data_IF_690633063927
#
_entry.id   IF_690633063927
#
_cell.length_a   1.000
_cell.length_b   1.000
_cell.length_c   1.000
_cell.angle_alpha   90.00
_cell.angle_beta   90.00
_cell.angle_gamma   90.00
#
_symmetry.space_group_name_H-M   'P 1'
#
loop_
_entity.id
_entity.type
_entity.pdbx_description
1 polymer ?
#
# COMPACT_ATOMS: atom_id res chain seq x y z
N UNK A 1 -10.10 -10.03 -5.38
CA UNK A 1 -10.53 -9.08 -4.28
C UNK A 1 -9.53 -8.14 -3.61
N UNK A 2 -9.65 -7.06 -2.82
CA UNK A 2 -9.02 -6.42 -1.93
C UNK A 2 -9.10 -6.30 -0.94
N UNK A 3 -7.92 -6.44 0.30
CA UNK A 3 -8.09 -6.91 1.27
C UNK A 3 -7.05 -5.71 1.74
N UNK A 4 -7.38 -4.83 2.07
CA UNK A 4 -6.91 -3.84 3.22
C UNK A 4 -6.65 -3.93 4.21
N UNK A 5 -5.26 -4.05 4.60
CA UNK A 5 -4.87 -4.46 5.99
C UNK A 5 -4.25 -2.56 6.77
N UNK A 6 -4.59 -2.94 8.35
CA UNK A 6 -4.69 -1.45 8.83
C UNK A 6 -2.76 -1.36 9.46
N UNK A 7 -2.29 -2.08 9.33
CA UNK A 7 -0.93 -2.09 9.78
C UNK A 7 0.28 -2.72 8.88
N UNK A 8 1.76 -2.62 8.95
CA UNK A 8 2.86 -3.48 8.69
C UNK A 8 2.56 -4.99 9.08
N UNK A 9 2.50 -5.06 10.00
CA UNK A 9 2.63 -6.39 10.91
C UNK A 9 0.87 -7.37 10.58
N UNK A 10 -0.05 -6.36 10.20
CA UNK A 10 -1.42 -7.41 9.73
C UNK A 10 -0.67 -7.25 8.36
N UNK A 11 -0.28 -6.60 7.73
CA UNK A 11 0.04 -6.88 6.09
C UNK A 11 1.06 -8.51 5.66
N UNK A 12 2.94 -7.88 6.68
CA UNK A 12 3.28 -9.19 6.97
C UNK A 12 2.29 -11.08 7.14
N UNK A 13 1.65 -10.44 8.13
CA UNK A 13 0.63 -11.82 8.30
C UNK A 13 -0.01 -12.57 7.36
N UNK A 14 -0.79 -11.36 6.68
CA UNK A 14 -1.56 -12.08 5.56
C UNK A 14 -0.99 -12.53 4.04
N UNK A 15 0.49 -12.05 4.08
CA UNK A 15 1.34 -11.71 3.14
C UNK A 15 1.77 -13.52 2.86
N UNK A 16 2.38 -13.48 4.37
CA UNK A 16 2.83 -15.06 4.10
C UNK A 16 1.77 -16.18 4.28
N UNK A 17 0.65 -15.62 5.21
CA UNK A 17 -0.48 -16.89 4.55
C UNK A 17 -0.75 -17.14 3.24
N UNK A 18 -0.84 -16.37 2.69
CA UNK A 18 -1.02 -16.41 1.52
C UNK A 18 0.37 -16.89 0.02
N UNK A 19 1.38 -17.16 0.84
CA UNK A 19 2.33 -17.80 0.19
C UNK A 19 3.09 -17.00 -0.52
N UNK A 20 2.99 -15.08 -0.75
CA UNK A 20 3.63 -14.54 -1.13
C UNK A 20 5.29 -14.24 -1.32
N UNK A 21 5.63 -14.13 -2.18
CA UNK A 21 7.34 -13.99 -2.08
C UNK A 21 7.62 -12.18 -2.49
N UNK A 22 6.87 -11.61 -3.36
CA UNK A 22 7.14 -10.71 -3.79
C UNK A 22 5.69 -9.02 -3.06
N UNK A 23 6.59 -8.32 -2.61
CA UNK A 23 6.05 -7.10 -2.30
C UNK A 23 5.98 -5.77 -3.14
N UNK A 24 5.01 -4.99 -3.97
CA UNK A 24 4.90 -4.23 -4.77
C UNK A 24 4.83 -2.94 -3.83
N UNK A 25 5.42 -1.82 -3.92
CA UNK A 25 5.62 -0.64 -3.10
C UNK A 25 5.48 0.81 -4.25
N UNK A 26 5.10 1.99 -4.04
CA UNK A 26 4.71 3.12 -4.34
C UNK A 26 4.38 3.94 -3.80
N UNK A 27 4.98 5.74 -3.56
CA UNK A 27 4.71 6.34 -3.27
C UNK A 27 3.48 7.29 -4.28
N UNK A 28 2.13 7.37 -3.46
CA UNK A 28 0.67 8.32 -3.95
C UNK A 28 0.75 9.28 -3.70
N UNK A 29 0.98 10.37 -3.97
CA UNK A 29 0.98 11.93 -4.52
C UNK A 29 -0.39 12.70 -4.90
N UNK A 30 -1.92 13.11 -4.05
CA UNK A 30 -2.47 13.69 -3.89
C UNK A 30 -2.49 15.19 -4.19
N UNK A 31 -2.70 15.91 -4.82
CA UNK A 31 -3.03 17.62 -4.96
C UNK A 31 -4.72 17.89 -5.02
N UNK A 32 -4.88 18.75 -4.02
CA UNK A 32 -6.07 20.07 -4.17
C UNK A 32 -5.94 21.45 -4.02
N UNK A 33 -6.37 21.77 -4.95
CA UNK A 33 -6.52 23.26 -4.96
C UNK A 33 -8.06 23.44 -4.73
N UNK A 34 -7.52 24.72 -3.19
CA UNK A 34 -8.40 25.69 -2.56
C UNK A 34 -8.09 26.57 -2.22
N UNK A 35 -7.65 27.60 -2.87
CA UNK A 35 -6.62 28.45 -3.27
C UNK A 35 -4.95 28.63 -2.88
N UNK A 36 -4.70 27.54 -1.48
CA UNK A 36 -3.69 27.41 -1.18
C UNK A 36 -3.19 25.76 -1.55
N UNK A 37 -2.82 25.69 -2.01
CA UNK A 37 -2.47 23.79 -2.76
C UNK A 37 -2.58 22.96 -1.18
N UNK A 38 -3.02 22.04 -1.30
CA UNK A 38 -2.98 20.81 0.06
C UNK A 38 -2.42 19.65 -0.75
N UNK A 39 -1.49 19.29 -0.32
CA UNK A 39 -0.77 18.11 -0.53
C UNK A 39 -0.99 17.10 -0.12
N UNK A 40 -1.34 15.60 -0.10
CA UNK A 40 -1.21 14.35 -0.01
C UNK A 40 -0.64 13.18 0.06
N UNK A 41 0.56 12.73 1.06
CA UNK A 41 1.32 11.67 0.06
C UNK A 41 0.85 10.48 1.13
N UNK A 42 0.83 8.82 0.52
CA UNK A 42 0.53 7.92 1.10
C UNK A 42 1.77 6.70 0.23
N UNK A 43 2.03 5.81 1.44
CA UNK A 43 2.78 4.96 1.25
C UNK A 43 2.15 3.72 0.68
N UNK A 44 2.23 3.07 -0.08
CA UNK A 44 1.19 1.59 -0.51
C UNK A 44 2.03 0.58 -0.73
N UNK A 45 1.63 -0.45 0.02
CA UNK A 45 2.47 -1.86 -0.31
C UNK A 45 1.44 -2.80 -0.63
N UNK A 46 2.15 -3.44 -2.05
CA UNK A 46 0.87 -4.13 -2.61
C UNK A 46 1.20 -5.39 -2.63
N UNK A 47 0.60 -7.52 -2.64
CA UNK A 47 0.81 -8.17 -2.54
C UNK A 47 -0.25 -8.90 -3.36
N UNK A 48 0.06 -9.37 -4.84
CA UNK A 48 -1.07 -10.61 -4.88
C UNK A 48 -1.32 -12.03 -4.22
N UNK A 49 -2.07 -12.53 -3.15
CA UNK A 49 -1.96 -13.67 -2.69
C UNK A 49 -3.34 -14.55 -3.48
N UNK A 50 -3.24 -16.17 -3.32
CA UNK A 50 -4.25 -17.08 -3.15
C UNK A 50 -4.14 -17.48 -2.04
N UNK A 51 -6.07 -16.69 -1.51
CA UNK A 51 -6.65 -16.92 -0.68
C UNK A 51 -7.54 -18.29 -0.18
N UNK A 52 -8.05 -19.00 0.47
CA UNK A 52 -9.21 -20.14 0.51
C UNK A 52 -10.24 -19.26 0.81
N UNK A 53 -10.79 -19.05 0.43
CA UNK A 53 -12.33 -19.04 1.02
C UNK A 53 -12.67 -19.97 1.95
N UNK A 54 -13.22 -19.67 2.94
CA UNK A 54 -14.19 -20.65 4.15
C UNK A 54 -14.92 -21.71 3.48
N UNK A 55 -14.54 -23.01 3.21
CA UNK A 55 -15.75 -24.11 2.61
C UNK A 55 -17.25 -23.53 2.38
N UNK A 56 -17.05 -23.54 0.79
CA UNK A 56 -18.20 -22.66 0.39
C UNK A 56 -19.24 -24.17 1.02
N UNK A 57 -20.72 -24.07 0.99
CA UNK A 57 -21.56 -25.30 1.70
C UNK A 57 -21.78 -26.36 0.36
N UNK A 58 -20.96 -26.04 -0.72
CA UNK A 58 -21.24 -27.39 -1.50
C UNK A 58 -19.87 -28.31 -1.41
N UNK A 59 -19.02 -28.32 -0.17
CA UNK A 59 -17.80 -28.71 0.03
C UNK A 59 -16.95 -28.63 -1.23
N UNK A 60 -16.82 -27.84 -1.93
CA UNK A 60 -15.43 -27.22 -3.01
C UNK A 60 -14.79 -26.10 -2.30
N UNK A 61 -13.25 -26.62 -1.81
CA UNK A 61 -12.77 -25.40 -1.56
C UNK A 61 -12.60 -24.85 -3.15
N UNK A 62 -12.58 -23.51 -3.39
CA UNK A 62 -12.07 -22.84 -4.27
C UNK A 62 -11.05 -21.86 -4.13
N UNK A 63 -10.07 -21.40 -4.77
CA UNK A 63 -8.74 -20.41 -4.73
C UNK A 63 -9.47 -18.94 -5.30
N UNK A 64 -8.97 -17.87 -4.56
CA UNK A 64 -9.77 -16.69 -4.75
C UNK A 64 -8.46 -15.73 -4.66
N UNK A 65 -8.01 -15.43 -5.99
CA UNK A 65 -6.83 -14.26 -5.93
C UNK A 65 -7.57 -13.06 -5.40
N UNK A 66 -6.34 -12.81 -4.37
CA UNK A 66 -6.60 -11.61 -3.44
C UNK A 66 -5.79 -10.45 -3.26
N UNK A 67 -6.02 -9.29 -3.65
CA UNK A 67 -4.87 -8.18 -3.63
C UNK A 67 -4.91 -7.45 -2.38
N UNK A 68 -4.01 -8.10 -1.71
CA UNK A 68 -3.76 -7.49 0.06
C UNK A 68 -2.97 -6.12 -0.43
N UNK A 69 -3.17 -5.15 0.37
CA UNK A 69 -3.11 -3.97 0.36
C UNK A 69 -3.04 -3.16 1.92
N UNK A 70 -1.74 -2.98 2.01
CA UNK A 70 -1.53 -2.00 3.15
C UNK A 70 -1.48 -0.73 2.62
N UNK A 71 -1.74 0.78 2.85
CA UNK A 71 -1.79 2.01 2.73
C UNK A 71 -1.28 3.37 3.98
N UNK A 72 -0.45 3.29 4.42
CA UNK A 72 -0.11 4.80 5.16
C UNK A 72 -0.16 5.79 4.65
N UNK A 73 -0.76 6.50 5.59
CA UNK A 73 -1.33 7.75 4.89
C UNK A 73 -0.51 8.78 5.54
N UNK A 74 0.25 9.69 5.02
CA UNK A 74 0.31 10.99 6.04
C UNK A 74 0.42 12.10 6.55
N UNK A 75 -0.78 11.98 5.97
CA UNK A 75 -1.86 13.08 6.24
C UNK A 75 -1.50 14.39 5.59
N UNK A 76 -2.62 15.38 5.62
CA UNK A 76 -2.51 16.58 3.61
C UNK A 76 -1.13 17.69 4.56
N UNK A 77 -0.65 18.41 3.87
CA UNK A 77 0.24 19.19 4.40
C UNK A 77 -0.19 20.50 3.11
N UNK A 78 -0.61 21.73 3.70
CA UNK A 78 -0.17 22.94 2.98
C UNK A 78 1.11 23.22 1.77
N UNK A 79 1.20 23.89 0.52
CA UNK A 79 2.14 24.13 -0.71
C UNK A 79 3.00 24.88 0.54
N UNK A 80 4.19 24.89 0.05
CA UNK A 80 5.42 25.95 0.78
C UNK A 80 5.28 27.28 -0.14
N UNK A 81 4.70 28.49 0.73
CA UNK A 81 4.93 29.47 0.21
C UNK A 81 6.16 30.31 -0.36
N UNK A 82 7.39 29.62 -0.25
CA UNK A 82 8.42 29.91 -0.52
C UNK A 82 8.76 29.43 -2.00
N UNK A 83 8.83 27.96 -2.12
CA UNK A 83 8.85 27.10 -3.27
C UNK A 83 7.81 26.98 -4.13
N UNK A 84 6.62 26.94 -3.88
CA UNK A 84 5.26 26.12 -4.37
C UNK A 84 5.02 25.31 -4.36
N UNK A 85 5.83 24.57 -4.06
CA UNK A 85 5.81 22.93 -4.01
C UNK A 85 5.45 22.11 -2.21
N UNK A 86 5.83 20.87 -2.38
CA UNK A 86 5.57 20.33 -1.13
C UNK A 86 6.61 20.82 -0.06
N UNK A 87 6.44 21.11 1.21
CA UNK A 87 7.35 21.61 2.18
C UNK A 87 8.31 20.33 2.31
N UNK A 88 9.84 20.57 2.17
CA UNK A 88 10.59 19.88 2.49
C UNK A 88 10.70 19.12 3.73
N UNK A 89 10.73 19.45 4.76
CA UNK A 89 10.18 18.62 5.55
C UNK A 89 9.05 17.64 5.76
N UNK A 90 8.31 17.85 5.22
CA UNK A 90 7.27 16.69 4.63
C UNK A 90 7.71 15.70 3.62
N UNK A 91 8.61 15.88 3.04
CA UNK A 91 8.83 14.89 1.86
C UNK A 91 10.04 14.06 2.63
N UNK A 92 11.12 14.55 3.44
CA UNK A 92 11.86 14.23 4.97
C UNK A 92 11.25 13.50 5.24
N UNK A 93 10.08 13.38 5.76
CA UNK A 93 9.33 12.94 7.23
C UNK A 93 8.43 11.52 6.04
N UNK A 94 7.98 11.77 4.60
CA UNK A 94 8.06 10.77 4.00
C UNK A 94 8.54 9.94 3.79
N UNK A 95 9.73 10.27 3.15
CA UNK A 95 11.02 9.30 2.75
C UNK A 95 11.54 8.70 3.77
N UNK A 96 11.51 9.09 5.10
CA UNK A 96 11.95 8.31 6.71
C UNK A 96 11.15 6.98 6.85
N UNK A 97 9.83 7.53 6.75
CA UNK A 97 8.42 6.62 7.24
C UNK A 97 8.47 5.28 6.18
N UNK A 98 8.42 6.45 4.72
CA UNK A 98 8.10 4.85 4.26
C UNK A 98 9.33 3.95 3.95
N UNK A 99 10.87 4.71 4.00
CA UNK A 99 11.62 3.28 3.82
C UNK A 99 12.00 2.57 5.59
N UNK A 100 11.56 3.37 6.55
CA UNK A 100 11.26 2.30 7.56
C UNK A 100 10.85 1.18 6.85
N UNK A 101 9.08 1.65 6.78
CA UNK A 101 8.03 0.29 6.39
C UNK A 101 8.61 -0.49 5.43
N UNK A 102 9.46 -0.46 4.25
CA UNK A 102 10.23 -1.02 3.16
C UNK A 102 11.42 -1.70 3.66
N UNK A 103 12.47 -1.08 4.35
CA UNK A 103 13.01 -1.57 5.37
C UNK A 103 12.72 -2.89 6.25
N UNK A 104 11.12 -2.51 6.83
CA UNK A 104 10.99 -3.77 7.33
C UNK A 104 10.35 -5.17 6.79
N UNK A 105 9.81 -4.88 5.60
CA UNK A 105 9.20 -5.54 4.72
C UNK A 105 10.50 -6.40 4.18
N UNK A 106 11.80 -5.98 3.92
CA UNK A 106 13.08 -6.85 3.00
C UNK A 106 13.23 -7.44 4.45
N UNK A 107 13.32 -7.32 5.64
CA UNK A 107 13.91 -7.91 7.25
C UNK A 107 12.97 -8.96 7.27
N UNK A 108 11.74 -8.62 6.87
CA UNK A 108 10.84 -10.04 6.76
C UNK A 108 10.75 -10.61 5.87
N UNK A 109 11.80 -10.66 4.50
CA UNK A 109 12.81 -12.05 3.51
C UNK A 109 11.86 -11.50 2.30
N UNK A 110 10.85 -9.73 2.12
CA UNK A 110 9.90 -10.24 0.80
C UNK A 110 11.01 -9.87 -0.42
N UNK A 111 10.64 -9.87 -1.34
CA UNK A 111 10.97 -9.29 -2.84
C UNK A 111 10.26 -8.21 -2.96
N UNK A 112 10.92 -6.67 -2.65
CA UNK A 112 10.40 -5.62 -2.69
C UNK A 112 10.92 -4.99 -3.67
N UNK A 113 9.76 -4.83 -4.64
CA UNK A 113 10.25 -4.15 -5.92
C UNK A 113 9.08 -2.49 -5.78
N UNK A 114 9.43 -1.71 -6.74
CA UNK A 114 8.95 -0.51 -7.36
C UNK A 114 7.83 -0.72 -8.31
N UNK A 115 6.27 -0.45 -7.68
CA UNK A 115 5.36 -0.77 -8.44
C UNK A 115 4.27 -1.12 -7.31
N UNK A 116 2.93 -0.78 -8.80
CA UNK A 116 1.49 -1.26 -7.55
C UNK A 116 0.53 -2.32 -8.26
N UNK A 117 0.07 -3.53 -7.58
CA UNK A 117 -0.49 -4.18 -8.42
C UNK A 117 -1.85 -3.45 -8.31
N UNK A 118 -2.65 -3.25 -9.41
CA UNK A 118 -3.84 -3.02 -9.47
C UNK A 118 -4.99 -4.56 -9.71
N UNK A 119 -6.16 -4.72 -9.42
CA UNK A 119 -6.80 -5.44 -9.99
C UNK A 119 -7.94 -4.67 -11.18
N UNK A 120 -8.56 -5.40 -12.26
CA UNK A 120 -8.65 -4.64 -13.11
C UNK A 120 -10.27 -4.57 -12.51
N UNK A 121 -10.96 -3.54 -12.90
CA UNK A 121 -12.23 -3.28 -12.26
C UNK A 121 -13.00 -3.86 -12.99
N UNK A 122 -14.11 -4.98 -12.54
CA UNK A 122 -15.03 -5.59 -13.20
C UNK A 122 -15.86 -4.81 -13.61
N UNK A 123 -15.71 -4.82 -15.39
CA UNK A 123 -17.20 -4.22 -15.48
C UNK A 123 -17.70 -5.11 -15.32
N UNK A 124 -19.12 -4.95 -14.36
CA UNK A 124 -20.02 -5.18 -14.15
C UNK A 124 -21.42 -4.78 -15.00
#
# INVERSE_FOLDING_TARGET
MILDVPSVDAFVDEVRRAGVEVVYTVYKTETRDAGLKIYRMRFVATALGVVVPYRYGDGKQRYQQTLIRLEHDFGPVYQDLQTGGVPEFYLSRVGEDGEIIRNRLLAEGFDVRVGEISLPARRS
#
